data_IF_042295576682
#
_entry.id   IF_042295576682
#
_cell.length_a   1.000
_cell.length_b   1.000
_cell.length_c   1.000
_cell.angle_alpha   90.00
_cell.angle_beta   90.00
_cell.angle_gamma   90.00
#
_symmetry.space_group_name_H-M   'P 1'
#
loop_
_entity.id
_entity.type
_entity.pdbx_description
1 polymer ?
#
# COMPACT_ATOMS: atom_id res chain seq x y z
N UNK A 1 7.94 6.80 14.83
CA UNK A 1 7.43 7.83 13.69
C UNK A 1 6.66 7.14 12.90
N UNK A 2 4.85 7.12 13.16
CA UNK A 2 4.02 6.93 12.54
C UNK A 2 4.73 7.17 10.36
N UNK A 3 4.97 6.76 9.88
CA UNK A 3 5.09 7.02 8.39
C UNK A 3 3.91 8.21 7.92
N UNK A 4 3.99 9.28 7.36
CA UNK A 4 3.02 10.12 7.31
C UNK A 4 1.92 9.93 6.02
N UNK A 5 1.50 10.80 5.66
CA UNK A 5 0.10 10.59 4.64
C UNK A 5 1.26 9.77 3.38
N UNK A 6 0.50 8.97 2.69
CA UNK A 6 0.87 8.36 1.22
C UNK A 6 0.13 8.12 0.70
N UNK A 7 0.16 8.65 -0.89
CA UNK A 7 -0.99 8.30 -1.88
C UNK A 7 -0.88 7.31 -2.76
N UNK A 8 -1.75 6.22 -2.76
CA UNK A 8 -2.32 5.21 -2.62
C UNK A 8 -3.10 4.88 -3.70
N UNK A 9 -3.00 3.90 -4.32
CA UNK A 9 -4.40 3.79 -5.63
C UNK A 9 -4.55 1.79 -5.29
N UNK A 10 -5.84 1.30 -5.55
CA UNK A 10 -6.17 0.21 -6.09
C UNK A 10 -5.29 -0.01 -7.34
N UNK A 11 -5.05 -0.95 -7.14
CA UNK A 11 -4.39 -1.92 -8.60
C UNK A 11 -4.86 -1.82 -9.12
N UNK A 12 -6.58 -2.32 -9.40
CA UNK A 12 -7.38 -2.54 -10.85
C UNK A 12 -7.33 -0.68 -11.52
N UNK A 13 -7.63 0.08 -10.49
CA UNK A 13 -7.40 1.52 -11.02
C UNK A 13 -5.99 1.99 -11.55
N UNK A 14 -4.91 1.71 -10.94
CA UNK A 14 -3.35 2.34 -11.18
C UNK A 14 -2.81 1.63 -10.82
N UNK A 15 -2.12 0.26 -11.67
CA UNK A 15 -1.26 -0.89 -11.06
C UNK A 15 -0.30 -0.19 -10.41
N UNK A 16 0.47 1.06 -11.18
CA UNK A 16 1.63 1.67 -10.49
C UNK A 16 1.67 1.80 -8.99
N UNK A 17 0.61 2.54 -8.89
CA UNK A 17 0.55 3.15 -7.80
C UNK A 17 -0.39 1.81 -6.60
N UNK A 18 -0.83 0.67 -6.89
CA UNK A 18 -1.44 -0.35 -6.35
C UNK A 18 -0.44 -1.12 -6.22
N UNK A 19 0.87 -1.39 -6.33
CA UNK A 19 1.89 -2.32 -6.33
C UNK A 19 3.06 -1.94 -5.07
N UNK A 20 3.12 -2.46 -4.01
CA UNK A 20 3.84 -2.29 -2.91
C UNK A 20 4.53 -3.18 -2.80
N UNK A 21 6.09 -3.38 -1.77
CA UNK A 21 7.22 -3.96 -1.43
C UNK A 21 6.93 -3.86 0.34
N UNK A 22 6.84 -4.72 1.30
CA UNK A 22 7.75 -4.69 2.42
C UNK A 22 8.66 -4.97 2.66
N UNK A 23 9.40 -4.20 3.45
CA UNK A 23 10.64 -4.40 3.35
C UNK A 23 11.26 -4.32 4.92
N UNK A 24 12.15 -5.11 5.67
CA UNK A 24 12.62 -5.08 6.62
C UNK A 24 14.76 -5.53 6.61
N UNK A 25 15.35 -4.97 7.32
CA UNK A 25 16.64 -4.97 7.34
C UNK A 25 17.66 -4.62 5.52
N UNK A 26 16.90 -4.18 4.80
CA UNK A 26 16.97 -4.39 3.68
C UNK A 26 17.09 -4.87 2.67
N UNK A 27 15.77 -6.35 3.06
CA UNK A 27 15.34 -7.08 2.53
C UNK A 27 13.68 -7.23 2.23
N UNK A 28 14.19 -7.76 1.11
CA UNK A 28 12.16 -8.09 0.44
C UNK A 28 11.40 -9.00 0.95
N UNK A 29 10.53 -8.83 1.87
CA UNK A 29 9.70 -9.67 2.97
C UNK A 29 8.34 -10.29 2.80
N UNK A 30 7.97 -9.43 1.58
CA UNK A 30 6.88 -9.52 0.80
C UNK A 30 6.60 -8.36 -0.17
N UNK A 31 5.61 -8.83 -1.08
CA UNK A 31 5.22 -8.14 -2.36
C UNK A 31 3.74 -8.23 -1.87
N UNK A 32 3.41 -6.66 -2.27
CA UNK A 32 1.79 -6.85 -2.26
C UNK A 32 0.92 -6.14 -3.33
N UNK A 33 -0.34 -6.22 -3.53
CA UNK A 33 -1.39 -5.61 -4.06
C UNK A 33 -2.00 -4.62 -3.61
N UNK A 34 -2.76 -3.26 -3.68
CA UNK A 34 -3.79 -2.66 -2.80
C UNK A 34 -5.14 -3.44 -3.73
N UNK A 35 -6.48 -3.98 -2.43
CA UNK A 35 -7.27 -4.35 -3.11
C UNK A 35 -8.35 -3.19 -3.08
N UNK A 36 -8.09 -2.52 -2.09
CA UNK A 36 -9.13 -1.87 -1.25
C UNK A 36 -8.57 -0.25 -0.37
N UNK A 37 -8.82 1.10 -0.48
CA UNK A 37 -8.75 1.99 0.11
C UNK A 37 -9.83 1.60 1.22
N UNK A 38 -9.53 1.93 2.89
CA UNK A 38 -10.66 1.99 3.67
C UNK A 38 -11.08 3.68 4.32
N UNK A 39 -12.01 3.82 3.79
CA UNK A 39 -12.25 5.44 5.06
C UNK A 39 -12.55 5.29 6.37
N UNK A 40 -12.42 6.04 6.94
CA UNK A 40 -13.15 6.29 8.69
C UNK A 40 -14.41 5.94 8.62
N UNK A 41 -15.21 6.13 7.64
CA UNK A 41 -16.56 5.82 7.89
C UNK A 41 -17.17 4.27 7.03
N UNK A 42 -15.96 3.37 6.51
CA UNK A 42 -16.00 2.12 6.44
C UNK A 42 -15.65 1.64 7.91
N UNK A 43 -15.89 1.84 8.96
CA UNK A 43 -15.41 0.97 10.32
C UNK A 43 -17.16 0.46 11.06
#
# INVERSE_FOLDING_TARGET
VLGGPICLETFQNFPPLGRFTLRDKGETIAIGKVVKILNPSDQ
#
